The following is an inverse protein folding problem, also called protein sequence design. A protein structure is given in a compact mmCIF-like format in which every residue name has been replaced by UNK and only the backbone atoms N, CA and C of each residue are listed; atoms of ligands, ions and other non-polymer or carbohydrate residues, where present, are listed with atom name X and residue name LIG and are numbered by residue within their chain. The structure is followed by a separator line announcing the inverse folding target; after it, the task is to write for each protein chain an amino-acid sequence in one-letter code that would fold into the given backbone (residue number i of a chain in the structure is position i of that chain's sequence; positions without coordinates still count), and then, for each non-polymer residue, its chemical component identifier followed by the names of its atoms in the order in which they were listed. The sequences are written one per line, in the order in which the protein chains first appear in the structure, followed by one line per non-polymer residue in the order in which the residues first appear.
data_IF_272347381117
#
_entry.id   IF_272347381117
#
_cell.length_a   1.000
_cell.length_b   1.000
_cell.length_c   1.000
_cell.angle_alpha   90.00
_cell.angle_beta   90.00
_cell.angle_gamma   90.00
#
_symmetry.space_group_name_H-M   'P 1'
#
loop_
_entity.id
_entity.type
_entity.pdbx_description
1 polymer ?
#
# COMPACT_ATOMS: atom_id res chain seq x y z
N UNK A 1 15.29 2.52 -8.67
CA UNK A 1 13.85 2.65 -7.29
C UNK A 1 13.57 4.24 -7.51
N UNK A 2 12.39 4.19 -7.60
CA UNK A 2 11.30 5.23 -7.47
C UNK A 2 10.50 4.81 -6.30
N UNK A 3 10.32 6.36 -6.02
CA UNK A 3 9.40 6.19 -4.79
C UNK A 3 7.97 6.19 -5.38
N UNK A 4 6.81 5.89 -4.62
CA UNK A 4 5.90 6.06 -4.52
C UNK A 4 4.49 4.93 -5.36
N UNK A 5 5.72 4.09 -5.58
CA UNK A 5 5.20 2.65 -6.42
C UNK A 5 5.32 1.29 -5.03
N UNK A 6 3.79 0.63 -5.40
CA UNK A 6 4.00 -0.69 -4.37
C UNK A 6 3.29 -1.79 -5.04
N UNK A 7 3.34 -2.75 -4.71
CA UNK A 7 2.46 -3.98 -5.71
C UNK A 7 1.70 -4.23 -4.62
N UNK A 8 0.76 -4.73 -5.28
CA UNK A 8 -0.79 -4.70 -4.81
C UNK A 8 -1.09 -6.42 -4.82
N UNK A 9 -1.27 -7.37 -4.10
CA UNK A 9 -1.82 -9.00 -4.11
C UNK A 9 -2.85 -9.05 -4.00
N UNK A 10 -3.39 -8.29 -5.34
CA UNK A 10 -5.00 -8.63 -5.79
C UNK A 10 -5.66 -10.18 -6.00
N UNK A 11 -7.11 -9.85 -5.99
CA UNK A 11 -7.69 -10.75 -6.86
C UNK A 11 -9.24 -10.17 -7.65
N UNK A 12 -9.23 -11.15 -8.94
CA UNK A 12 -9.78 -11.10 -9.60
C UNK A 12 -11.03 -12.05 -9.94
N UNK A 13 -12.06 -11.87 -9.10
CA UNK A 13 -12.82 -13.25 -8.92
C UNK A 13 -12.21 -13.60 -8.07
N UNK A 14 -11.61 -15.00 -8.73
CA UNK A 14 -10.76 -16.14 -7.66
C UNK A 14 -9.10 -15.96 -8.45
N UNK A 15 -9.07 -15.63 -9.36
CA UNK A 15 -7.91 -15.50 -9.89
C UNK A 15 -6.64 -14.33 -8.87
N UNK A 16 -5.50 -14.67 -8.53
CA UNK A 16 -4.87 -13.41 -8.29
C UNK A 16 -4.40 -12.93 -9.53
N UNK A 17 -3.83 -11.53 -8.79
CA UNK A 17 -3.64 -10.77 -9.98
C UNK A 17 -2.48 -9.30 -9.39
N UNK A 18 -1.01 -9.91 -9.40
CA UNK A 18 -0.38 -8.77 -8.22
C UNK A 18 -0.47 -7.52 -10.00
N UNK A 19 -0.70 -6.06 -9.02
CA UNK A 19 -1.13 -5.00 -9.07
C UNK A 19 0.22 -3.63 -8.99
N UNK A 20 0.61 -2.97 -10.07
CA UNK A 20 1.06 -2.49 -9.54
C UNK A 20 0.43 -0.87 -9.24
N UNK A 21 0.60 -0.58 -8.18
CA UNK A 21 -0.21 1.12 -7.74
C UNK A 21 1.15 2.21 -7.37
N UNK A 22 0.86 3.17 -8.73
CA UNK A 22 1.80 3.98 -8.34
C UNK A 22 0.51 5.57 -7.98
N UNK A 23 1.49 6.06 -6.99
CA UNK A 23 0.80 7.43 -5.76
C UNK A 23 2.17 8.67 -6.55
N UNK A 24 1.57 9.97 -6.84
CA UNK A 24 3.12 11.09 -6.95
C UNK A 24 1.87 12.11 -5.81
N UNK A 25 2.32 12.60 -4.54
CA UNK A 25 2.41 13.65 -4.16
C UNK A 25 3.19 14.69 -4.08
N UNK A 26 2.56 15.77 -4.14
CA UNK A 26 3.41 17.29 -4.33
C UNK A 26 2.63 18.04 -4.01
N UNK A 27 3.03 19.57 -3.39
CA UNK A 27 2.41 20.53 -2.97
C UNK A 27 1.19 21.04 -3.73
N UNK A 28 0.48 21.69 -3.90
CA UNK A 28 -0.73 22.00 -4.17
C UNK A 28 -0.28 23.69 -4.41
N UNK A 29 -0.30 24.39 -5.74
CA UNK A 29 -0.79 25.95 -5.50
C UNK A 29 -1.79 26.04 -5.54
N UNK A 30 -3.10 25.26 -5.25
CA UNK A 30 -4.36 25.63 -5.58
C UNK A 30 -5.40 25.67 -3.95
N UNK A 31 -6.14 26.85 -4.04
CA UNK A 31 -6.99 26.36 -2.67
C UNK A 31 -7.49 25.27 -1.97
N UNK A 32 -7.62 24.80 -3.83
CA UNK A 32 -8.45 23.20 -3.07
C UNK A 32 -7.43 22.30 -3.56
N UNK A 33 -6.84 21.31 -2.98
CA UNK A 33 -5.96 20.56 -3.63
C UNK A 33 -6.66 19.47 -4.56
N UNK A 34 -5.74 19.21 -5.48
CA UNK A 34 -6.44 18.25 -6.31
C UNK A 34 -6.38 16.78 -6.12
N UNK A 35 -7.29 15.71 -6.38
CA UNK A 35 -7.36 14.12 -6.23
C UNK A 35 -7.54 13.77 -7.55
N UNK A 36 -6.70 13.22 -8.00
CA UNK A 36 -7.01 12.28 -9.02
C UNK A 36 -6.88 10.85 -9.24
N UNK A 37 -7.21 10.01 -9.92
CA UNK A 37 -7.99 8.78 -9.71
C UNK A 37 -7.93 7.91 -10.95
N UNK A 38 -7.21 7.05 -10.99
CA UNK A 38 -7.02 6.01 -12.18
C UNK A 38 -7.22 4.71 -11.33
N UNK A 39 -8.22 4.12 -11.82
CA UNK A 39 -8.46 2.54 -11.44
C UNK A 39 -9.21 2.38 -9.64
N UNK A 40 -9.18 3.43 -8.91
CA UNK A 40 -9.72 2.62 -7.75
C UNK A 40 -10.51 4.32 -7.64
N UNK A 41 -11.38 3.81 -6.33
CA UNK A 41 -12.47 4.42 -5.58
C UNK A 41 -12.01 5.86 -5.07
N UNK A 42 -12.54 6.77 -5.23
CA UNK A 42 -12.14 8.39 -4.81
C UNK A 42 -12.12 8.68 -3.53
N UNK A 43 -13.83 7.24 -2.91
CA UNK A 43 -14.18 7.62 -1.66
C UNK A 43 -13.31 7.03 -0.34
N UNK A 44 -12.90 5.77 -1.28
CA UNK A 44 -11.46 5.23 -0.15
C UNK A 44 -10.36 5.48 -0.19
N UNK A 45 -10.02 6.44 -1.26
CA UNK A 45 -8.86 7.72 -1.07
C UNK A 45 -8.93 8.23 0.55
N UNK A 46 -9.87 9.17 -0.31
CA UNK A 46 -10.21 9.95 1.04
C UNK A 46 -10.72 9.64 2.53
N UNK A 47 -10.80 8.50 2.52
CA UNK A 47 -10.96 7.75 3.89
C UNK A 47 -9.49 7.36 4.41
N UNK A 48 -8.54 7.13 3.39
CA UNK A 48 -7.36 6.38 3.57
C UNK A 48 -6.37 7.87 3.78
N UNK A 49 -6.64 8.67 3.21
CA UNK A 49 -5.99 10.29 3.33
C UNK A 49 -6.55 10.87 5.00
N UNK A 50 -7.79 10.61 5.33
CA UNK A 50 -8.18 11.33 6.60
C UNK A 50 -7.39 10.32 7.12
N UNK A 51 -7.67 8.95 7.36
CA UNK A 51 -6.50 7.66 8.17
C UNK A 51 -4.94 8.02 8.78
N UNK A 52 -4.10 8.46 7.57
CA UNK A 52 -2.84 9.05 7.52
C UNK A 52 -2.84 10.09 8.10
N UNK A 53 -3.66 11.19 7.80
CA UNK A 53 -3.68 12.65 8.31
C UNK A 53 -4.18 12.60 9.96
N UNK A 54 -4.59 11.72 10.36
CA UNK A 54 -5.34 11.64 11.70
C UNK A 54 -4.17 10.52 12.82
N UNK A 55 -3.68 9.29 11.86
CA UNK A 55 -3.46 8.61 12.97
C UNK A 55 -1.77 8.57 12.73
N UNK A 56 -1.38 9.03 11.35
CA UNK A 56 -0.02 8.58 11.29
C UNK A 56 0.61 9.88 11.17
N UNK A 57 -0.12 10.64 11.44
CA UNK A 57 0.46 12.73 11.21
C UNK A 57 1.33 12.59 9.86
N UNK A 58 0.84 12.14 8.66
CA UNK A 58 1.10 12.58 7.24
C UNK A 58 0.14 13.75 6.95
N UNK A 59 0.86 14.77 6.42
CA UNK A 59 0.26 16.09 6.02
C UNK A 59 -0.43 15.85 4.67
N UNK A 60 -1.73 15.68 4.32
CA UNK A 60 -1.91 15.56 3.18
C UNK A 60 -3.25 16.76 2.30
N UNK A 61 -3.18 17.38 3.32
CA UNK A 61 -4.21 18.26 3.65
C UNK A 61 -4.45 19.76 2.45
N UNK A 62 -2.82 19.85 2.15
CA UNK A 62 -2.53 21.21 1.15
C UNK A 62 -1.20 20.05 -0.20
N UNK A 63 -1.83 18.82 -0.04
CA UNK A 63 -1.31 17.99 -1.05
C UNK A 63 -2.11 17.66 -2.31
N UNK A 64 -1.63 17.77 -3.54
CA UNK A 64 -2.26 16.92 -4.90
C UNK A 64 -1.53 16.06 -4.51
N UNK A 65 -2.82 14.85 -4.83
CA UNK A 65 -2.43 13.63 -4.89
C UNK A 65 -3.03 12.85 -5.81
N UNK A 66 -2.00 12.27 -6.76
CA UNK A 66 -2.33 11.47 -7.77
C UNK A 66 -1.99 10.09 -7.63
N UNK A 67 -3.38 9.04 -8.23
CA UNK A 67 -3.33 7.71 -8.21
C UNK A 67 -3.48 7.47 -9.00
N UNK A 68 -2.64 5.97 -9.43
CA UNK A 68 -2.43 5.26 -10.97
C UNK A 68 -2.80 3.97 -10.62
N UNK A 69 -3.71 3.08 -10.71
CA UNK A 69 -3.63 1.84 -10.68
C UNK A 69 -3.28 2.11 -12.08
N UNK A 70 -2.09 0.32 -12.60
CA UNK A 70 -1.44 0.05 -13.62
C UNK A 70 -2.14 -0.81 -14.68
N UNK A 71 -1.85 -0.76 -16.24
CA UNK A 71 -2.18 -1.89 -16.77
C UNK A 71 -3.86 -1.49 -17.27
N UNK A 72 -4.51 -0.73 -17.08
CA UNK A 72 -5.40 -0.29 -17.10
C UNK A 72 -6.78 -0.91 -16.16
N UNK A 73 -6.17 -1.52 -15.33
CA UNK A 73 -6.62 -2.17 -14.48
C UNK A 73 -7.67 -1.33 -13.03
N UNK A 74 -8.93 -1.98 -13.20
CA UNK A 74 -9.78 -1.81 -12.03
C UNK A 74 -9.85 -2.30 -10.47
N UNK A 75 -9.47 -1.87 -9.61
CA UNK A 75 -9.40 -2.67 -8.53
C UNK A 75 -10.95 -1.85 -7.50
N UNK A 76 -11.21 -3.16 -6.83
CA UNK A 76 -12.90 -2.80 -5.98
C UNK A 76 -12.52 -3.22 -5.04
N UNK A 77 -11.53 -4.15 -4.57
CA UNK A 77 -11.41 -4.47 -3.20
C UNK A 77 -10.53 -3.63 -2.36
N UNK A 78 -11.70 -3.94 -1.02
CA UNK A 78 -10.53 -3.21 0.15
C UNK A 78 -9.34 -3.64 0.21
N UNK A 79 -8.95 -4.77 0.45
CA UNK A 79 -7.69 -5.57 0.81
C UNK A 79 -6.34 -4.65 -0.26
N UNK A 80 -6.83 -3.49 -1.33
CA UNK A 80 -5.96 -2.51 -2.20
C UNK A 80 -5.14 -1.87 -0.69
N UNK A 81 -5.93 -1.64 0.05
CA UNK A 81 -5.63 -0.18 1.26
C UNK A 81 -4.53 0.03 1.79
N UNK A 82 -3.99 -1.23 1.79
CA UNK A 82 -2.35 -0.96 2.64
C UNK A 82 -1.53 -0.87 1.50
N UNK A 83 -1.40 -1.49 0.03
CA UNK A 83 -0.90 -1.32 -0.86
C UNK A 83 -0.73 0.76 -1.64
N UNK A 84 -2.15 0.96 -1.13
CA UNK A 84 -2.29 2.66 -1.46
C UNK A 84 -1.42 3.18 -1.03
N UNK A 85 -1.85 2.80 0.72
CA UNK A 85 -1.19 3.47 1.65
C UNK A 85 0.66 3.70 1.31
N UNK A 86 1.35 2.30 1.26
CA UNK A 86 2.59 2.57 1.32
C UNK A 86 3.22 3.23 -0.07
N UNK A 87 2.05 3.50 -1.33
CA UNK A 87 2.69 4.07 -2.33
C UNK A 87 2.48 5.56 -1.92
N UNK A 88 1.10 6.11 -1.26
CA UNK A 88 1.16 7.37 -0.42
C UNK A 88 2.32 7.76 -0.26
N UNK A 89 2.77 6.88 1.53
CA UNK A 89 4.13 7.53 2.00
C UNK A 89 5.14 7.46 1.21
N UNK A 90 5.24 6.30 0.44
CA UNK A 90 7.12 6.02 -0.37
C UNK A 90 6.89 7.27 -1.40
N UNK A 91 5.95 7.88 -1.43
CA UNK A 91 6.14 9.16 -2.33
C UNK A 91 6.21 10.32 -1.59
N UNK A 92 5.36 10.68 -0.77
CA UNK A 92 5.38 11.95 0.70
C UNK A 92 6.57 11.53 1.27
N UNK A 93 7.65 10.69 1.31
CA UNK A 93 8.54 10.76 2.17
C UNK A 93 9.67 10.60 0.87
N UNK A 94 9.58 10.56 -0.19
CA UNK A 94 10.70 10.23 -1.87
C UNK A 94 11.53 9.12 -0.99
N UNK A 95 10.68 7.78 -0.59
CA UNK A 95 11.93 6.79 0.30
C UNK A 95 11.07 5.41 -1.16
N UNK A 96 11.31 4.94 -1.71
CA UNK A 96 11.45 3.63 -2.92
C UNK A 96 10.73 2.55 -1.71
N UNK A 97 10.23 1.63 -2.05
CA UNK A 97 9.72 0.49 -1.53
C UNK A 97 10.75 -0.53 -2.11
N UNK A 98 10.63 -1.56 -1.05
CA UNK A 98 11.11 -2.87 -1.90
C UNK A 98 11.01 -3.20 -2.97
N UNK A 99 11.16 -3.88 -4.27
CA UNK A 99 10.94 -4.15 -5.55
C UNK A 99 10.23 -5.74 -5.15
N UNK A 100 11.13 -6.64 -3.86
CA UNK A 100 10.63 -7.80 -3.90
C UNK A 100 9.21 -8.02 -3.30
N UNK A 101 8.70 -6.58 -2.58
CA UNK A 101 7.55 -6.58 -1.86
C UNK A 101 6.48 -6.66 -2.25
N UNK A 102 5.30 -6.92 -1.65
CA UNK A 102 3.98 -7.19 -1.95
C UNK A 102 2.98 -6.75 -0.80
N UNK A 103 2.32 -6.20 -1.06
CA UNK A 103 1.12 -5.69 0.44
C UNK A 103 -0.19 -6.33 -0.43
N UNK A 104 -0.80 -6.56 1.02
CA UNK A 104 -2.51 -6.73 1.10
C UNK A 104 -2.62 -6.48 2.46
N UNK A 105 -4.09 -5.77 2.72
CA UNK A 105 -4.76 -5.50 4.09
C UNK A 105 -5.55 -4.00 3.69
N UNK A 106 -7.18 -4.50 4.48
CA UNK A 106 -7.73 -3.18 4.28
C UNK A 106 -7.70 -2.07 5.63
N UNK A 107 -7.69 -0.85 5.63
CA UNK A 107 -7.15 -0.27 6.74
C UNK A 107 -8.96 0.01 6.93
N UNK A 108 -8.71 0.08 8.76
CA UNK A 108 -9.75 0.31 9.31
C UNK A 108 -9.56 2.32 9.71
N UNK A 109 -10.96 2.67 9.97
CA UNK A 109 -11.04 4.35 10.76
C UNK A 109 -9.80 4.88 11.93
N UNK A 110 -9.74 3.80 12.70
CA UNK A 110 -8.85 3.89 13.58
C UNK A 110 -6.94 3.46 13.33
N UNK A 111 -7.22 3.31 12.80
CA UNK A 111 -5.70 2.83 11.39
C UNK A 111 -5.53 1.25 11.41
N UNK A 112 -6.35 0.65 12.16
CA UNK A 112 -6.13 -0.90 12.25
C UNK A 112 -5.91 -1.48 10.94
N UNK A 113 -5.17 -2.49 10.58
CA UNK A 113 -4.92 -3.48 9.50
C UNK A 113 -5.80 -4.37 9.16
N UNK A 114 -6.62 -4.49 8.98
CA UNK A 114 -7.90 -5.91 8.76
C UNK A 114 -7.06 -6.34 8.48
N UNK A 115 -8.24 -8.25 8.76
CA UNK A 115 -7.82 -9.60 7.90
C UNK A 115 -8.23 -8.98 6.09
N UNK A 116 -7.73 -9.81 4.91
CA UNK A 116 -8.26 -10.06 3.40
C UNK A 116 -8.76 -11.39 3.62
N UNK A 117 -9.86 -11.59 2.40
CA UNK A 117 -9.86 -12.87 2.06
C UNK A 117 -8.96 -13.79 1.62
N UNK A 118 -8.90 -14.98 0.96
CA UNK A 118 -7.79 -15.65 0.21
C UNK A 118 -6.44 -15.53 0.24
N UNK A 119 -5.72 -15.06 1.54
CA UNK A 119 -4.23 -14.62 1.39
C UNK A 119 -3.54 -15.66 1.14
N UNK A 120 -3.59 -16.81 1.04
CA UNK A 120 -2.83 -18.22 0.48
C UNK A 120 -2.81 -17.86 -1.14
N UNK A 121 -3.90 -17.55 -1.58
CA UNK A 121 -3.92 -17.54 -3.45
C UNK A 121 -3.21 -16.48 -3.26
N UNK A 122 -3.31 -15.30 -2.49
CA UNK A 122 -2.26 -13.98 -2.86
C UNK A 122 -0.40 -14.35 -2.83
N UNK A 123 -0.23 -14.72 -1.91
CA UNK A 123 0.62 -15.26 -1.36
C UNK A 123 1.47 -16.06 -2.29
N UNK A 124 0.90 -17.19 -2.55
CA UNK A 124 1.88 -18.36 -3.92
C UNK A 124 1.52 -18.05 -5.22
N UNK A 125 0.87 -16.90 -5.46
CA UNK A 125 1.17 -16.03 -6.70
C UNK A 125 2.47 -15.05 -7.08
N UNK A 126 2.87 -14.69 -5.95
CA UNK A 126 3.45 -13.67 -5.58
C UNK A 126 4.95 -14.46 -5.24
N UNK A 127 5.20 -15.62 -4.77
CA UNK A 127 5.90 -16.19 -4.87
C UNK A 127 6.40 -16.76 -6.27
N UNK A 128 5.19 -17.45 -6.71
CA UNK A 128 5.75 -17.90 -8.15
C UNK A 128 6.54 -16.98 -9.36
N UNK A 129 6.26 -15.51 -9.20
CA UNK A 129 6.56 -14.47 -9.66
C UNK A 129 7.74 -13.67 -9.13
N UNK A 130 8.65 -14.17 -8.04
CA UNK A 130 9.56 -13.62 -7.50
C UNK A 130 10.02 -12.82 -6.50
N UNK A 131 8.90 -12.78 -5.92
CA UNK A 131 8.74 -11.85 -4.76
C UNK A 131 8.77 -12.41 -3.60
N UNK A 132 9.69 -11.82 -2.64
CA UNK A 132 9.84 -13.01 -1.78
C UNK A 132 9.87 -11.97 -0.25
N UNK A 133 8.94 -10.58 0.18
CA UNK A 133 8.53 -10.09 0.91
C UNK A 133 7.11 -9.63 0.96
N UNK A 134 6.48 -9.86 2.19
CA UNK A 134 4.69 -9.18 1.97
C UNK A 134 5.04 -8.48 3.29
N UNK A 135 4.20 -7.75 3.08
CA UNK A 135 3.07 -6.69 3.93
C UNK A 135 1.95 -7.26 4.12
N UNK A 136 1.74 -7.65 5.65
CA UNK A 136 -0.38 -8.16 5.73
C UNK A 136 -0.25 -8.13 7.29
N UNK A 137 -1.68 -8.05 7.26
CA UNK A 137 -2.39 -7.91 8.48
C UNK A 137 -1.88 -8.54 9.85
N UNK A 138 -1.51 -8.42 10.67
CA UNK A 138 -0.46 -9.07 12.15
C UNK A 138 -1.94 -10.27 12.36
N UNK A 139 -2.70 -10.09 12.32
CA UNK A 139 -4.11 -11.08 12.86
C UNK A 139 -4.57 -12.26 11.61
N UNK A 140 -3.71 -12.11 10.48
CA UNK A 140 -3.82 -12.79 9.02
C UNK A 140 -3.56 -13.91 9.77
N UNK A 141 -3.99 -15.34 9.51
CA UNK A 141 -3.69 -16.33 9.43
C UNK A 141 -3.34 -16.75 8.01
N UNK A 142 -1.56 -17.23 7.84
CA UNK A 142 -1.53 -18.08 6.78
C UNK A 142 -0.49 -19.46 6.89
N UNK A 143 0.02 -19.57 5.69
CA UNK A 143 0.70 -21.24 5.73
C UNK A 143 2.31 -20.09 5.70
N UNK A 144 2.94 -21.00 6.15
CA UNK A 144 4.81 -19.81 6.02
C UNK A 144 5.07 -20.44 5.17
N UNK A 145 5.40 -19.94 3.90
CA UNK A 145 6.09 -20.05 2.92
C UNK A 145 7.81 -19.63 3.24
N UNK A 146 8.35 -20.89 2.81
CA UNK A 146 10.24 -20.78 3.46
C UNK A 146 10.92 -19.72 2.66
N UNK A 147 10.36 -19.22 1.20
CA UNK A 147 11.26 -18.28 0.91
C UNK A 147 9.96 -16.99 0.62
N UNK A 148 9.82 -16.93 1.77
CA UNK A 148 8.75 -15.72 1.91
C UNK A 148 9.19 -14.93 3.55
N UNK A 149 9.51 -13.27 3.32
CA UNK A 149 9.57 -12.41 4.41
C UNK A 149 8.48 -11.76 4.60
N UNK A 150 7.60 -12.23 6.11
CA UNK A 150 6.50 -11.65 6.93
C UNK A 150 6.87 -10.28 7.32
N UNK A 151 6.16 -9.26 6.95
CA UNK A 151 6.16 -8.35 7.62
C UNK A 151 4.99 -7.90 8.35
N UNK A 152 4.41 -8.34 9.12
CA UNK A 152 3.51 -8.03 9.94
C UNK A 152 2.60 -6.97 10.12
N UNK A 153 1.53 -6.01 9.93
CA UNK A 153 1.52 -4.63 10.31
C UNK A 153 0.37 -4.97 10.65
N UNK A 154 -0.05 -4.06 12.19
CA UNK A 154 -1.14 -4.04 13.02
C UNK A 154 -1.93 -2.88 13.09
N UNK A 155 -1.29 -1.57 12.62
CA UNK A 155 -1.54 0.03 12.70
C UNK A 155 -0.80 0.10 11.51
N UNK A 156 -1.57 1.34 10.96
CA UNK A 156 -1.08 1.85 9.44
C UNK A 156 0.28 2.68 10.19
N UNK A 157 0.30 3.12 11.05
CA UNK A 157 1.51 3.81 11.67
C UNK A 157 2.87 3.08 12.23
N UNK A 158 2.42 1.70 12.13
CA UNK A 158 3.64 0.91 11.87
C UNK A 158 4.10 0.85 10.51
N UNK A 159 3.18 0.49 9.41
CA UNK A 159 4.03 0.75 8.07
C UNK A 159 4.53 1.94 7.96
N UNK A 160 4.49 3.19 8.15
CA UNK A 160 5.39 4.67 7.97
C UNK A 160 6.81 4.11 8.50
N UNK A 161 6.46 3.57 10.10
CA UNK A 161 7.84 3.38 10.95
C UNK A 161 9.19 2.38 10.35
N UNK A 162 8.18 1.29 9.67
CA UNK A 162 8.78 0.52 8.87
C UNK A 162 9.80 1.42 7.53
N UNK A 163 8.44 2.02 6.44
CA UNK A 163 9.33 2.69 5.45
C UNK A 163 10.39 3.75 6.03
N UNK A 164 10.02 4.04 7.12
CA UNK A 164 11.31 5.06 7.54
C UNK A 164 12.61 4.29 7.96
N UNK A 165 12.62 3.25 8.65
CA UNK A 165 13.73 2.54 9.34
C UNK A 165 14.76 1.87 7.72
N UNK A 166 13.96 1.29 7.23
CA UNK A 166 14.70 1.13 5.97
C UNK A 166 15.42 1.85 5.28
N UNK A 167 15.13 3.30 5.00
CA UNK A 167 15.90 4.16 4.80
C UNK A 167 16.89 4.57 5.27
N UNK A 168 17.32 4.44 6.59
CA UNK A 168 18.73 4.72 8.13
C UNK A 168 19.55 3.15 7.43
N UNK A 169 18.61 2.78 7.69
CA UNK A 169 19.84 1.22 7.02
C UNK A 169 20.45 1.33 5.85
N UNK A 170 19.86 2.00 4.75
CA UNK A 170 20.61 2.08 2.93
C UNK A 170 21.78 3.08 3.52
N UNK A 171 21.74 3.89 4.09
CA UNK A 171 22.90 4.89 4.53
C UNK A 171 23.69 4.80 5.49
N UNK A 172 24.16 3.87 5.92
CA UNK A 172 25.41 3.41 6.80
C UNK A 172 25.82 2.09 5.96
#
# INVERSE_FOLDING_TARGET
NISGTAIFAGLEGTRPLLVEVQALVTPSTLASPRRTIVGWDISRLSMLCAVLEARCKIHLSNMDIFLNIAGGIRIFEPAADLAVAAAIISSVKNVPLSFSGIFFGEVGLSGEIRKVNQPEVRIKEALKLGFNQIYLPNKQKVIIEKNMKYNSISLLSDLVNLIYKDTMNDLN
#
